data_IF_292741521237
#
_entry.id   IF_292741521237
#
_cell.length_a   1.000
_cell.length_b   1.000
_cell.length_c   1.000
_cell.angle_alpha   90.00
_cell.angle_beta   90.00
_cell.angle_gamma   90.00
#
_symmetry.space_group_name_H-M   'P 1'
#
loop_
_entity.id
_entity.type
_entity.pdbx_description
1 polymer ?
#
# COMPACT_ATOMS: atom_id res chain seq x y z
N UNK A 1 41.35 15.49 5.16
CA UNK A 1 40.55 16.02 4.38
C UNK A 1 38.91 17.26 5.35
N UNK A 2 38.56 18.04 4.81
CA UNK A 2 37.40 19.03 5.37
C UNK A 2 36.25 19.09 4.92
N UNK A 3 35.17 18.30 5.76
CA UNK A 3 34.21 17.98 5.17
C UNK A 3 33.36 18.52 4.71
N UNK A 4 32.65 18.68 3.52
CA UNK A 4 32.09 19.18 2.19
C UNK A 4 31.08 19.00 2.57
N UNK A 5 29.77 19.53 2.27
CA UNK A 5 28.47 19.74 2.13
C UNK A 5 27.78 18.73 1.10
N UNK A 6 27.32 17.70 1.02
CA UNK A 6 26.51 16.59 -0.35
C UNK A 6 25.74 18.12 -0.96
N UNK A 7 24.74 19.03 -0.61
CA UNK A 7 23.75 19.80 -1.18
C UNK A 7 24.57 20.86 -1.59
N UNK A 8 25.60 21.86 -1.19
CA UNK A 8 26.31 23.30 -1.56
C UNK A 8 27.06 23.00 -1.72
N UNK A 9 28.59 21.38 -1.78
CA UNK A 9 29.78 21.49 -1.94
C UNK A 9 30.77 22.56 -1.08
N UNK A 10 30.12 23.23 -0.47
CA UNK A 10 30.99 24.13 0.74
C UNK A 10 31.54 23.01 1.59
N UNK A 11 32.77 23.70 2.35
CA UNK A 11 32.86 22.94 3.84
C UNK A 11 32.05 22.90 5.26
N UNK A 12 31.90 22.30 5.80
CA UNK A 12 31.18 22.14 6.73
C UNK A 12 31.62 22.07 7.98
N UNK A 13 31.33 23.66 8.94
CA UNK A 13 32.49 23.62 10.03
C UNK A 13 31.76 22.55 11.00
N UNK A 14 32.84 22.37 11.92
CA UNK A 14 32.14 21.51 13.15
C UNK A 14 30.75 21.78 14.04
N UNK A 15 30.23 23.20 13.98
CA UNK A 15 29.31 23.82 14.82
C UNK A 15 27.99 23.71 14.00
N UNK A 16 28.36 23.41 12.62
CA UNK A 16 26.83 22.67 11.77
C UNK A 16 26.79 21.55 11.43
N UNK A 17 27.72 20.70 11.37
CA UNK A 17 28.06 19.71 11.00
C UNK A 17 26.63 18.77 11.41
N UNK A 18 26.16 18.15 10.14
CA UNK A 18 25.51 16.76 10.33
C UNK A 18 25.95 16.02 9.66
N UNK A 19 25.90 14.84 10.14
CA UNK A 19 26.31 13.50 9.45
C UNK A 19 25.24 12.53 10.06
N UNK A 20 24.97 12.32 8.29
CA UNK A 20 23.66 11.86 7.62
C UNK A 20 23.76 10.76 6.54
N UNK A 21 23.33 9.94 5.76
CA UNK A 21 23.38 9.04 4.93
C UNK A 21 24.49 9.03 4.39
N UNK A 22 25.96 8.83 5.46
CA UNK A 22 27.72 8.64 4.94
C UNK A 22 27.77 9.78 4.43
N UNK A 23 27.19 10.68 4.19
CA UNK A 23 27.63 12.12 3.44
C UNK A 23 27.82 13.09 5.10
N UNK A 24 28.16 14.30 5.07
CA UNK A 24 28.13 15.37 5.62
C UNK A 24 27.34 16.75 5.12
N UNK A 25 26.27 17.78 5.79
CA UNK A 25 25.80 18.47 5.51
C UNK A 25 25.79 19.51 6.78
N UNK A 26 25.66 20.70 6.00
CA UNK A 26 25.12 22.36 7.23
C UNK A 26 23.44 21.83 7.84
N UNK A 27 23.21 22.04 8.82
CA UNK A 27 21.94 22.36 9.48
C UNK A 27 21.59 22.98 8.33
N UNK A 28 21.05 23.95 7.60
CA UNK A 28 20.77 24.77 6.87
C UNK A 28 20.45 24.31 5.48
N UNK A 29 21.21 23.36 4.88
CA UNK A 29 21.30 22.39 3.76
C UNK A 29 20.35 21.06 3.87
N UNK A 30 20.41 20.49 5.06
CA UNK A 30 19.70 19.25 5.38
C UNK A 30 18.08 19.70 5.81
N UNK A 31 17.39 19.82 4.16
CA UNK A 31 16.25 19.78 3.81
C UNK A 31 15.51 19.20 3.06
N UNK A 32 14.50 18.55 3.38
CA UNK A 32 13.50 17.76 1.94
C UNK A 32 13.31 18.38 0.81
N UNK A 33 13.49 17.34 0.34
CA UNK A 33 13.66 17.86 -1.50
C UNK A 33 12.98 18.35 -2.08
N UNK A 34 11.61 17.75 -1.39
CA UNK A 34 10.06 18.32 -1.73
C UNK A 34 9.51 19.60 -1.48
N UNK A 35 9.54 19.68 0.07
CA UNK A 35 9.06 20.92 0.51
C UNK A 35 9.95 21.56 0.87
N UNK A 36 10.88 21.67 0.91
CA UNK A 36 12.40 22.40 1.16
C UNK A 36 12.34 22.68 2.37
N UNK A 37 11.73 22.12 3.45
CA UNK A 37 11.52 21.66 5.28
C UNK A 37 12.41 21.71 5.97
N UNK A 38 13.08 22.38 6.83
CA UNK A 38 14.81 21.68 7.15
C UNK A 38 14.50 20.75 8.21
N UNK A 39 14.75 20.08 8.30
CA UNK A 39 15.05 18.16 9.21
C UNK A 39 16.00 18.26 9.77
N UNK A 40 16.00 17.75 10.83
CA UNK A 40 16.71 17.22 11.88
C UNK A 40 16.85 15.58 11.80
N UNK A 41 18.10 14.90 12.66
CA UNK A 41 18.77 13.91 12.74
C UNK A 41 17.56 12.95 13.27
N UNK A 42 16.38 13.57 14.18
CA UNK A 42 15.38 12.68 14.74
C UNK A 42 14.41 12.52 13.49
N UNK A 43 13.83 13.89 12.75
CA UNK A 43 12.87 13.83 11.62
C UNK A 43 13.04 13.41 10.13
N UNK A 44 14.41 12.79 9.97
CA UNK A 44 14.62 13.01 9.11
C UNK A 44 14.34 11.14 7.96
N UNK A 45 13.58 10.86 6.86
CA UNK A 45 13.67 9.47 6.39
C UNK A 45 15.02 9.91 5.18
N UNK A 46 16.09 8.56 4.89
CA UNK A 46 16.93 8.92 3.76
C UNK A 46 16.06 8.10 2.97
N UNK A 47 15.80 8.75 1.58
CA UNK A 47 15.95 7.65 0.43
C UNK A 47 16.52 8.04 -0.84
N UNK A 48 17.48 6.60 -1.11
CA UNK A 48 17.69 7.32 -2.70
C UNK A 48 19.44 8.45 -2.35
N UNK A 49 19.88 8.18 -0.90
CA UNK A 49 21.30 9.03 -0.50
C UNK A 49 20.83 10.74 -0.10
N UNK A 50 19.37 11.05 -0.70
CA UNK A 50 18.49 12.39 -0.21
C UNK A 50 17.86 12.04 1.01
N UNK A 51 17.50 13.47 1.78
CA UNK A 51 17.03 13.07 2.83
C UNK A 51 15.51 13.92 2.37
N UNK A 52 14.21 13.46 3.17
CA UNK A 52 12.87 13.33 3.14
C UNK A 52 12.40 13.46 4.28
N UNK A 53 10.94 13.92 4.20
CA UNK A 53 10.01 14.48 5.60
C UNK A 53 9.54 12.98 5.31
N UNK A 54 8.63 13.22 6.92
CA UNK A 54 8.31 11.67 6.99
C UNK A 54 6.77 11.80 6.20
N UNK A 55 6.28 12.59 5.47
CA UNK A 55 5.30 12.89 4.21
C UNK A 55 5.67 13.05 3.21
N UNK A 56 6.75 13.17 2.76
CA UNK A 56 7.33 12.59 1.63
C UNK A 56 8.20 11.78 1.34
N UNK A 57 8.55 11.30 2.52
CA UNK A 57 8.86 9.62 2.20
C UNK A 57 8.48 8.74 1.42
N UNK A 58 8.76 8.76 0.11
CA UNK A 58 8.27 7.39 -0.39
C UNK A 58 8.35 5.96 -0.18
N UNK A 59 7.00 5.54 0.51
CA UNK A 59 6.43 4.58 1.20
C UNK A 59 6.33 3.64 0.15
N UNK A 60 6.90 2.63 0.03
CA UNK A 60 6.88 1.39 -0.56
C UNK A 60 5.55 0.85 0.65
N UNK A 61 4.04 1.02 -0.19
CA UNK A 61 3.03 0.66 -0.21
C UNK A 61 2.78 -1.04 -0.66
N UNK A 62 3.96 -2.08 -0.31
CA UNK A 62 3.53 -3.36 -0.32
C UNK A 62 2.04 -3.60 0.28
N UNK A 63 0.77 -3.03 -0.26
CA UNK A 63 -0.87 -3.92 -0.69
C UNK A 63 -0.45 -4.84 -1.55
N UNK A 64 0.35 -5.66 -1.54
CA UNK A 64 -0.38 -6.99 -2.47
C UNK A 64 -0.56 -8.18 -1.30
N UNK A 65 -1.59 -7.85 -1.08
CA UNK A 65 -2.73 -9.15 -1.15
C UNK A 65 -2.84 -9.80 -2.85
N UNK A 66 -1.49 -10.15 -2.80
CA UNK A 66 -1.42 -10.90 -4.34
C UNK A 66 -2.88 -11.65 -4.57
N UNK A 67 -3.75 -11.29 -5.85
CA UNK A 67 -4.66 -12.39 -5.50
C UNK A 67 -4.46 -13.98 -6.01
N UNK A 68 -4.35 -14.20 -4.78
CA UNK A 68 -3.78 -15.72 -4.41
C UNK A 68 -5.26 -16.76 -4.49
N UNK A 69 -6.02 -17.33 -4.90
CA UNK A 69 -7.11 -17.88 -5.11
C UNK A 69 -7.50 -18.71 -3.82
N UNK A 70 -6.88 -18.30 -2.84
CA UNK A 70 -6.64 -18.54 -1.59
C UNK A 70 -7.76 -17.26 -1.29
N UNK A 71 -6.71 -16.22 -1.51
CA UNK A 71 -8.03 -14.77 -1.07
C UNK A 71 -8.91 -14.82 -1.11
N UNK A 72 -9.03 -14.75 -2.10
CA UNK A 72 -10.43 -14.62 -3.10
C UNK A 72 -11.34 -15.76 -2.35
N UNK A 73 -11.25 -16.95 -2.01
CA UNK A 73 -11.63 -17.66 -1.25
C UNK A 73 -12.47 -17.72 0.31
N UNK A 74 -11.37 -16.90 1.14
CA UNK A 74 -11.46 -16.54 2.29
C UNK A 74 -12.46 -14.78 2.49
N UNK A 75 -12.75 -14.60 1.04
CA UNK A 75 -13.77 -13.46 0.90
C UNK A 75 -15.09 -13.79 0.61
N UNK A 76 -15.09 -14.89 -0.59
CA UNK A 76 -16.47 -15.71 -0.59
C UNK A 76 -16.78 -16.38 0.70
N UNK A 77 -16.09 -17.05 1.58
CA UNK A 77 -16.14 -17.28 2.84
C UNK A 77 -16.85 -16.46 3.83
N UNK A 78 -16.17 -15.14 3.79
CA UNK A 78 -16.89 -14.21 4.82
C UNK A 78 -18.04 -13.48 4.26
N UNK A 79 -18.23 -13.26 3.26
CA UNK A 79 -19.64 -12.96 2.76
C UNK A 79 -20.44 -13.81 3.01
N UNK A 80 -20.64 -15.57 2.30
CA UNK A 80 -21.64 -16.29 2.76
C UNK A 80 -21.87 -16.22 4.50
N UNK A 81 -21.00 -16.36 5.05
CA UNK A 81 -21.59 -16.14 6.32
C UNK A 81 -21.81 -14.91 6.91
N UNK A 82 -21.56 -13.85 6.18
CA UNK A 82 -22.82 -12.50 6.91
C UNK A 82 -23.86 -12.42 5.89
N UNK A 83 -24.08 -13.07 5.13
CA UNK A 83 -25.61 -13.27 4.16
C UNK A 83 -26.30 -14.02 5.01
N UNK A 84 -25.62 -15.01 5.85
CA UNK A 84 -26.63 -15.96 6.43
C UNK A 84 -27.28 -15.27 7.77
N UNK A 85 -26.34 -14.63 8.57
CA UNK A 85 -26.18 -13.96 9.39
C UNK A 85 -27.56 -12.77 9.41
N UNK A 86 -27.65 -11.65 8.31
CA UNK A 86 -28.47 -10.87 7.67
C UNK A 86 -29.87 -11.38 7.67
N UNK A 87 -30.08 -12.71 6.61
CA UNK A 87 -30.96 -12.96 6.09
C UNK A 87 -30.98 -14.65 6.74
N UNK A 88 -31.39 -15.12 7.44
CA UNK A 88 -32.03 -16.63 7.66
C UNK A 88 -32.67 -16.92 6.37
N UNK A 89 -32.11 -17.27 5.18
CA UNK A 89 -33.21 -17.55 3.86
C UNK A 89 -33.84 -18.78 4.08
N UNK A 90 -35.36 -18.35 4.24
CA UNK A 90 -36.19 -19.56 3.70
C UNK A 90 -36.17 -20.38 2.18
N UNK A 91 -35.97 -21.24 2.02
CA UNK A 91 -36.60 -22.10 0.60
C UNK A 91 -35.69 -22.41 -0.35
N UNK A 92 -34.75 -23.28 -0.20
CA UNK A 92 -34.12 -24.05 -1.44
C UNK A 92 -35.06 -24.32 -2.96
N UNK A 93 -35.51 -23.13 -3.38
CA UNK A 93 -36.03 -24.41 -4.61
C UNK A 93 -35.30 -24.90 -5.61
N UNK A 94 -35.45 -26.01 -5.20
CA UNK A 94 -35.01 -27.11 -6.63
C UNK A 94 -35.81 -27.14 -7.91
N UNK A 95 -34.54 -26.25 -9.00
CA UNK A 95 -35.09 -26.49 -10.10
C UNK A 95 -33.68 -27.55 -10.68
N UNK A 96 -34.99 -28.67 -10.98
CA UNK A 96 -34.42 -29.02 -12.34
C UNK A 96 -35.49 -30.15 -12.50
N UNK A 97 -35.62 -30.15 -14.01
CA UNK A 97 -36.64 -31.01 -14.32
C UNK A 97 -37.90 -31.30 -14.66
N UNK A 98 -38.52 -30.42 -15.60
CA UNK A 98 -39.79 -30.38 -16.34
C UNK A 98 -39.77 -31.26 -17.17
N UNK A 99 -39.95 -32.51 -16.56
CA UNK A 99 -40.26 -33.60 -17.59
C UNK A 99 -41.31 -33.61 -18.86
N UNK A 100 -41.42 -32.75 -19.88
CA UNK A 100 -42.36 -32.60 -20.95
C UNK A 100 -42.79 -33.76 -21.34
N UNK A 101 -44.35 -34.29 -20.67
CA UNK A 101 -44.72 -35.08 -21.17
C UNK A 101 -45.43 -34.91 -22.71
N UNK A 102 -44.86 -34.80 -23.84
CA UNK A 102 -45.44 -35.42 -24.99
C UNK A 102 -46.75 -36.24 -24.71
N UNK A 103 -47.98 -35.60 -24.66
CA UNK A 103 -49.14 -36.59 -25.25
C UNK A 103 -49.63 -36.67 -26.84
N UNK A 104 -48.90 -37.38 -27.58
CA UNK A 104 -49.75 -37.73 -28.88
C UNK A 104 -50.94 -37.64 -28.61
N UNK A 105 -51.31 -36.83 -29.44
CA UNK A 105 -52.50 -36.48 -30.09
C UNK A 105 -52.35 -36.42 -32.11
N UNK A 106 -52.68 -37.82 -32.11
CA UNK A 106 -53.11 -37.84 -33.64
C UNK A 106 -54.68 -38.44 -33.53
N UNK A 107 -54.74 -37.24 -33.85
CA UNK A 107 -56.67 -37.74 -34.68
C UNK A 107 -56.23 -38.34 -36.28
N UNK A 108 -56.97 -39.54 -35.95
CA UNK A 108 -57.59 -40.06 -37.01
C UNK A 108 -57.42 -41.59 -37.32
#
# INVERSE_FOLDING_TARGET
MNPQCARCGKIVYPTEKVSCLDKNWHKGCFHCEVCKMTLNMKNYKGYDKKPYCNAHYPKTSFTTVADTPENLRLRQQSDDLLTYLIDPKPGHVCASRGRERFQDSTTD
#
